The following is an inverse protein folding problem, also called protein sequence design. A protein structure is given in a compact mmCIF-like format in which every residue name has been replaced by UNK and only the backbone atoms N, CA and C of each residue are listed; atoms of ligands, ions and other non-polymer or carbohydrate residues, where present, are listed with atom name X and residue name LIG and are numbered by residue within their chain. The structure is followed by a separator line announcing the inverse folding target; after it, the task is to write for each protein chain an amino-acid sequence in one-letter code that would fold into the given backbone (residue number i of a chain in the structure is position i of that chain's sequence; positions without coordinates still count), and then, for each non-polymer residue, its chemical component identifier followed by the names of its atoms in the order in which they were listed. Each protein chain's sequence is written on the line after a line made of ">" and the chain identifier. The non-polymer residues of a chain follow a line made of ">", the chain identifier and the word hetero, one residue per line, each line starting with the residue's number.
data_IF_139181519819
#
_entry.id   IF_139181519819
#
_cell.length_a   1.000
_cell.length_b   1.000
_cell.length_c   1.000
_cell.angle_alpha   90.00
_cell.angle_beta   90.00
_cell.angle_gamma   90.00
#
_symmetry.space_group_name_H-M   'P 1'
#
loop_
_entity.id
_entity.type
_entity.pdbx_description
1 polymer ?
#
# COMPACT_ATOMS: atom_id res chain seq x y z
N UNK A 1 8.08 -20.62 20.68
CA UNK A 1 6.45 -20.26 21.02
C UNK A 1 6.11 -20.82 18.92
N UNK A 2 4.94 -20.95 19.16
CA UNK A 2 4.52 -21.55 17.72
C UNK A 2 3.95 -20.79 16.72
N UNK A 3 4.34 -18.97 17.39
CA UNK A 3 4.15 -18.01 16.26
C UNK A 3 5.11 -16.97 16.74
N UNK A 4 6.40 -17.58 16.64
CA UNK A 4 7.84 -16.64 17.02
C UNK A 4 8.74 -16.79 15.79
N UNK A 5 8.16 -15.77 15.14
CA UNK A 5 8.81 -15.63 13.51
C UNK A 5 9.16 -14.01 13.85
N UNK A 6 10.16 -13.72 12.98
CA UNK A 6 10.31 -12.46 12.40
C UNK A 6 9.91 -11.70 11.27
N UNK A 7 8.54 -11.50 11.57
CA UNK A 7 7.68 -11.25 10.78
C UNK A 7 7.91 -10.14 9.84
N UNK A 8 9.10 -8.97 10.69
CA UNK A 8 9.27 -7.89 9.63
C UNK A 8 10.52 -8.04 8.84
N UNK A 9 11.19 -9.06 9.11
CA UNK A 9 12.10 -9.39 8.20
C UNK A 9 11.26 -10.53 7.27
N UNK A 10 10.78 -11.10 7.65
CA UNK A 10 9.96 -11.94 6.36
C UNK A 10 8.97 -10.80 5.33
N UNK A 11 8.70 -9.91 6.11
CA UNK A 11 7.32 -9.19 5.06
C UNK A 11 7.81 -8.11 4.21
N UNK A 12 8.98 -7.06 5.03
CA UNK A 12 9.74 -6.20 4.11
C UNK A 12 10.41 -6.00 3.02
N UNK A 13 10.66 -7.22 2.44
CA UNK A 13 10.51 -7.49 0.97
C UNK A 13 10.31 -7.00 -0.53
N UNK A 14 8.52 -7.29 0.68
CA UNK A 14 7.05 -7.35 0.03
C UNK A 14 6.19 -6.22 0.10
N UNK A 15 6.50 -5.09 0.81
CA UNK A 15 6.19 -4.00 1.11
C UNK A 15 6.74 -2.40 0.44
N UNK A 16 5.63 -1.60 0.22
CA UNK A 16 6.49 -0.45 0.49
C UNK A 16 7.11 0.22 1.24
N UNK A 17 6.88 0.34 2.62
CA UNK A 17 6.58 0.69 3.54
C UNK A 17 6.48 -0.23 4.56
N UNK A 18 7.82 -0.64 5.82
CA UNK A 18 7.85 -1.49 6.66
C UNK A 18 8.19 -0.82 8.26
N UNK A 19 7.39 -0.73 9.05
CA UNK A 19 7.74 -0.50 10.65
C UNK A 19 7.19 -0.96 11.88
N UNK A 20 8.45 -1.75 12.47
CA UNK A 20 8.44 -2.39 13.85
C UNK A 20 8.04 -0.98 15.29
N UNK A 21 7.07 -0.86 15.43
CA UNK A 21 6.46 0.25 16.96
C UNK A 21 6.95 -0.30 17.66
N UNK A 22 7.81 0.75 18.88
CA UNK A 22 8.23 0.04 19.98
C UNK A 22 7.43 0.77 21.58
N UNK A 23 7.04 1.52 21.00
CA UNK A 23 6.29 2.46 22.31
C UNK A 23 4.48 2.28 21.41
N UNK A 24 3.95 2.74 22.80
CA UNK A 24 2.26 2.99 22.63
C UNK A 24 2.57 4.58 21.80
N UNK A 25 3.20 5.16 21.87
CA UNK A 25 3.29 7.07 21.63
C UNK A 25 3.61 6.70 20.25
N UNK A 26 3.92 5.67 19.36
CA UNK A 26 4.21 5.86 18.11
C UNK A 26 3.78 4.96 17.06
N UNK A 27 2.79 4.41 17.91
CA UNK A 27 1.73 3.75 16.86
C UNK A 27 0.89 4.56 15.93
N UNK A 28 0.15 5.69 16.44
CA UNK A 28 -0.67 6.32 15.22
C UNK A 28 0.60 7.32 14.66
N UNK A 29 1.72 7.68 14.80
CA UNK A 29 2.23 8.52 14.00
C UNK A 29 2.89 6.66 12.75
N UNK A 30 3.19 5.76 13.24
CA UNK A 30 3.42 4.34 12.42
C UNK A 30 2.46 4.08 11.37
N UNK A 31 1.06 4.25 12.04
CA UNK A 31 -0.03 4.27 11.00
C UNK A 31 -0.36 5.28 10.17
N UNK A 32 0.26 6.65 10.39
CA UNK A 32 -0.22 8.02 9.38
C UNK A 32 0.40 7.60 8.24
N UNK A 33 1.98 7.04 8.48
CA UNK A 33 3.03 6.97 7.47
C UNK A 33 2.50 6.08 7.10
N UNK A 34 2.13 4.53 7.14
CA UNK A 34 1.78 3.92 6.66
C UNK A 34 0.94 4.02 5.87
N UNK A 35 -0.14 4.61 6.19
CA UNK A 35 -1.09 4.84 4.77
C UNK A 35 -1.19 5.91 3.72
N UNK A 36 -0.38 6.66 4.43
CA UNK A 36 0.35 7.91 3.49
C UNK A 36 1.62 7.20 2.49
N UNK A 37 2.60 5.94 2.86
CA UNK A 37 2.85 5.81 1.82
C UNK A 37 2.15 4.56 1.23
N UNK A 38 1.22 3.74 1.31
CA UNK A 38 0.41 3.22 0.67
C UNK A 38 -0.11 3.80 -0.74
N UNK A 39 -0.53 5.28 -0.63
CA UNK A 39 -1.10 5.88 -1.66
C UNK A 39 -0.10 6.61 -2.31
N UNK A 40 1.56 6.98 -1.86
CA UNK A 40 2.45 8.21 -2.30
C UNK A 40 3.10 7.22 -3.36
N UNK A 41 3.08 8.10 -4.72
CA UNK A 41 3.42 7.72 -6.02
C UNK A 41 3.14 6.25 -6.50
N UNK A 42 3.28 5.20 -6.97
CA UNK A 42 3.01 4.39 -7.15
C UNK A 42 1.97 3.45 -6.19
N UNK A 43 0.67 2.88 -6.22
CA UNK A 43 -0.02 2.78 -4.74
C UNK A 43 0.57 0.93 -4.25
N UNK A 44 0.86 0.69 -3.12
CA UNK A 44 1.55 -0.37 -2.72
C UNK A 44 1.24 -0.54 -1.26
N UNK A 45 1.23 -1.98 -0.85
CA UNK A 45 0.75 -2.46 0.80
C UNK A 45 2.17 -2.04 1.55
N UNK A 46 1.83 -1.61 2.61
CA UNK A 46 2.38 -1.57 3.66
C UNK A 46 2.73 -2.25 4.87
N UNK A 47 3.62 -2.73 6.02
CA UNK A 47 3.38 -3.01 6.98
C UNK A 47 3.89 -2.25 8.06
N UNK A 48 2.81 -2.38 9.67
CA UNK A 48 3.14 -2.25 10.61
C UNK A 48 3.43 -3.33 11.53
N UNK A 49 4.41 -3.55 12.10
CA UNK A 49 4.31 -4.27 13.18
C UNK A 49 4.27 -3.96 14.70
N UNK A 50 3.00 -4.63 14.75
CA UNK A 50 2.58 -3.98 16.48
C UNK A 50 3.11 -5.00 17.59
N UNK A 51 3.78 -4.94 18.28
CA UNK A 51 4.14 -6.22 19.76
C UNK A 51 2.98 -6.24 20.14
N UNK A 52 2.11 -7.35 20.33
CA UNK A 52 0.92 -7.69 21.43
C UNK A 52 1.12 -6.60 23.10
N UNK A 53 2.17 -6.90 23.29
CA UNK A 53 2.27 -5.79 24.51
C UNK A 53 2.14 -4.61 24.87
N UNK A 54 2.16 -3.89 23.37
CA UNK A 54 1.27 -2.60 23.04
C UNK A 54 -0.28 -2.90 22.87
N UNK A 55 -0.62 -3.35 22.61
CA UNK A 55 -2.09 -3.76 22.89
C UNK A 55 -3.07 -4.35 23.93
N UNK A 56 -1.92 -4.48 25.47
CA UNK A 56 -2.61 -4.60 26.55
C UNK A 56 -2.45 -3.48 27.26
N UNK A 57 -3.56 -3.61 28.57
CA UNK A 57 -3.11 -2.34 29.44
C UNK A 57 -2.11 -2.22 30.56
N UNK A 58 -1.41 -1.05 30.31
CA UNK A 58 -0.34 -0.98 31.15
C UNK A 58 0.07 -2.13 32.36
N UNK A 59 -1.14 -2.02 32.73
CA UNK A 59 -1.07 -2.54 34.04
C UNK A 59 -1.28 -3.98 33.89
N UNK A 60 -1.68 -4.76 32.90
CA UNK A 60 -1.84 -6.04 33.05
C UNK A 60 -0.45 -6.72 32.63
N UNK A 61 0.26 -5.70 31.54
CA UNK A 61 1.42 -5.98 31.09
C UNK A 61 2.29 -6.07 32.20
N UNK A 62 2.40 -4.73 33.27
CA UNK A 62 3.57 -4.93 34.71
C UNK A 62 2.88 -6.27 34.87
N UNK A 63 1.72 -6.43 35.40
CA UNK A 63 1.47 -7.61 36.09
C UNK A 63 2.17 -9.51 35.33
N UNK A 64 2.17 -9.33 34.34
CA UNK A 64 3.04 -10.58 33.82
C UNK A 64 4.01 -10.58 33.74
N UNK A 65 4.87 -9.42 33.55
CA UNK A 65 6.20 -8.85 33.03
C UNK A 65 6.79 -9.25 35.32
N UNK A 66 5.99 -8.55 35.99
CA UNK A 66 6.45 -9.05 37.29
C UNK A 66 6.10 -11.16 37.77
N UNK A 67 5.74 -11.30 37.12
CA UNK A 67 4.81 -12.91 37.02
C UNK A 67 6.27 -13.80 36.90
N UNK A 68 6.39 -13.13 35.73
CA UNK A 68 7.65 -13.18 34.97
C UNK A 68 9.13 -13.67 35.40
N UNK A 69 9.37 -12.71 36.09
CA UNK A 69 10.30 -12.28 36.88
C UNK A 69 10.61 -13.18 38.23
N UNK A 70 9.90 -13.92 38.35
CA UNK A 70 9.91 -14.84 39.54
C UNK A 70 9.68 -14.17 40.87
N UNK A 71 9.69 -14.81 41.91
CA UNK A 71 9.57 -14.60 43.43
C UNK A 71 10.59 -13.11 43.57
N UNK A 72 11.44 -12.98 43.31
CA UNK A 72 12.77 -11.89 43.47
C UNK A 72 13.38 -12.02 44.79
N UNK A 73 13.89 -13.63 44.95
CA UNK A 73 14.31 -14.19 45.92
C UNK A 73 15.80 -14.12 45.81
N UNK A 74 16.36 -14.09 44.13
CA UNK A 74 17.78 -14.15 44.16
C UNK A 74 18.38 -13.01 43.21
N UNK A 75 19.11 -12.63 43.04
CA UNK A 75 20.33 -11.51 42.72
C UNK A 75 19.66 -11.52 41.09
N UNK A 76 19.55 -12.66 40.95
CA UNK A 76 18.77 -12.49 39.33
C UNK A 76 17.52 -11.96 38.95
N UNK A 77 16.44 -12.66 39.74
CA UNK A 77 15.50 -11.92 39.72
C UNK A 77 14.82 -10.65 39.78
N UNK A 78 16.34 -9.82 40.92
CA UNK A 78 15.79 -8.51 40.91
C UNK A 78 16.47 -7.80 39.72
N UNK A 79 17.55 -7.96 39.15
CA UNK A 79 17.89 -7.61 38.02
C UNK A 79 16.64 -7.71 37.05
N UNK A 80 16.54 -9.00 36.52
CA UNK A 80 15.42 -9.18 35.92
C UNK A 80 14.24 -7.67 35.77
N UNK A 81 13.51 -8.31 37.10
CA UNK A 81 12.49 -7.34 37.56
C UNK A 81 12.65 -5.59 37.17
N UNK A 82 14.26 -5.26 37.94
CA UNK A 82 14.53 -4.21 37.18
C UNK A 82 14.82 -3.48 35.59
N UNK A 83 15.06 -5.01 34.97
CA UNK A 83 15.14 -4.45 33.37
C UNK A 83 13.66 -4.55 32.64
N UNK A 84 12.61 -5.22 33.42
CA UNK A 84 11.50 -5.39 32.83
C UNK A 84 10.51 -4.37 33.08
N UNK A 85 10.71 -3.79 34.30
CA UNK A 85 10.15 -2.71 34.63
C UNK A 85 10.30 -1.61 34.20
N UNK A 86 12.03 -1.59 33.80
CA UNK A 86 12.33 -0.40 32.93
C UNK A 86 12.09 -0.44 31.49
N UNK A 87 11.78 -1.52 30.72
CA UNK A 87 10.92 -2.09 29.44
C UNK A 87 9.96 -1.44 29.46
N UNK A 88 9.03 -1.93 30.30
CA UNK A 88 7.33 -1.16 30.43
C UNK A 88 7.30 -0.22 30.68
N UNK A 89 8.09 0.56 31.27
CA UNK A 89 8.26 2.09 31.23
C UNK A 89 8.54 2.61 29.94
N UNK A 90 9.34 2.60 29.52
CA UNK A 90 9.45 2.93 27.70
C UNK A 90 8.70 2.89 27.02
N UNK A 91 7.98 1.51 26.67
CA UNK A 91 6.46 0.81 25.84
C UNK A 91 5.77 1.97 26.48
N UNK A 92 4.98 2.00 27.46
CA UNK A 92 4.15 3.07 27.53
C UNK A 92 4.39 4.49 28.37
N UNK A 93 5.61 5.21 27.99
CA UNK A 93 5.88 6.37 28.25
C UNK A 93 4.92 7.16 27.23
N UNK A 94 4.06 8.29 27.90
CA UNK A 94 3.55 8.86 27.30
C UNK A 94 2.05 8.12 26.81
N UNK A 95 1.64 7.16 26.96
CA UNK A 95 0.51 6.52 26.93
C UNK A 95 -0.81 7.10 27.51
N UNK A 96 -0.88 8.50 28.07
CA UNK A 96 -2.02 9.02 29.00
C UNK A 96 -2.34 10.36 28.01
N UNK A 97 -1.06 10.30 26.95
CA UNK A 97 -1.17 11.59 26.04
C UNK A 97 -2.38 11.23 25.09
N UNK A 98 -3.52 12.45 24.67
CA UNK A 98 -4.32 12.21 23.68
C UNK A 98 -3.50 11.75 22.81
N UNK A 99 -3.86 11.08 21.40
CA UNK A 99 -3.31 11.51 20.18
C UNK A 99 -4.00 12.28 19.00
N UNK A 100 -3.37 13.03 18.77
CA UNK A 100 -4.16 14.04 17.73
C UNK A 100 -3.48 13.36 16.21
N UNK A 101 -4.57 13.10 15.47
CA UNK A 101 -4.30 11.87 14.25
C UNK A 101 -3.86 13.51 13.18
N UNK A 102 -3.34 13.44 12.49
CA UNK A 102 -2.58 13.96 11.02
C UNK A 102 -2.85 13.40 9.62
N UNK A 103 -4.48 13.73 10.06
CA UNK A 103 -4.78 13.61 8.10
C UNK A 103 -3.55 13.73 6.71
N UNK A 104 -3.18 12.70 6.51
CA UNK A 104 -1.68 13.50 5.60
C UNK A 104 -2.81 13.32 3.98
N UNK A 105 -2.98 14.10 3.26
CA UNK A 105 -3.68 14.17 2.13
C UNK A 105 -2.32 13.88 1.08
N UNK A 106 -2.13 12.43 0.44
CA UNK A 106 -1.31 12.61 -0.81
C UNK A 106 -1.88 12.85 -2.12
N UNK A 107 -1.33 13.78 -2.89
CA UNK A 107 -1.54 13.92 -4.16
C UNK A 107 -1.32 12.77 -4.78
N UNK A 108 -2.25 12.24 -5.54
CA UNK A 108 -1.38 11.19 -6.93
C UNK A 108 -0.59 11.36 -7.58
N UNK A 109 0.06 10.86 -8.30
CA UNK A 109 0.73 11.10 -9.25
C UNK A 109 0.59 11.80 -10.25
N UNK A 110 1.10 12.73 -11.00
CA UNK A 110 0.63 13.28 -12.11
C UNK A 110 2.03 13.01 -13.01
N UNK A 111 1.71 12.95 -13.98
CA UNK A 111 2.81 13.10 -15.56
C UNK A 111 3.14 14.43 -15.69
N UNK A 112 4.51 14.80 -16.18
CA UNK A 112 4.93 15.90 -16.25
C UNK A 112 4.17 16.41 -17.95
N UNK A 113 4.45 17.59 -18.10
CA UNK A 113 4.02 18.26 -19.52
C UNK A 113 4.80 17.25 -20.53
N UNK A 114 6.72 17.49 -20.44
CA UNK A 114 7.31 16.55 -20.95
C UNK A 114 6.75 15.24 -21.88
N UNK A 115 6.60 14.54 -20.66
CA UNK A 115 6.04 12.64 -20.58
C UNK A 115 4.66 13.00 -21.49
N UNK A 116 3.77 13.62 -21.22
CA UNK A 116 2.30 14.00 -21.75
C UNK A 116 2.72 14.14 -23.44
N UNK A 117 3.38 15.15 -23.77
CA UNK A 117 3.61 15.42 -25.05
C UNK A 117 4.81 13.79 -25.56
N UNK A 118 5.49 13.47 -24.90
CA UNK A 118 5.87 12.10 -25.66
C UNK A 118 5.41 11.27 -25.65
N UNK A 119 4.34 10.72 -25.31
CA UNK A 119 3.00 9.73 -25.02
C UNK A 119 2.41 10.08 -26.44
N UNK A 120 1.79 11.25 -26.52
CA UNK A 120 0.86 12.12 -27.48
C UNK A 120 2.09 12.12 -28.50
N UNK A 121 3.01 11.97 -28.96
CA UNK A 121 4.15 12.24 -30.10
C UNK A 121 4.04 10.66 -30.85
N UNK A 122 4.03 9.61 -29.64
CA UNK A 122 4.50 8.28 -29.89
C UNK A 122 3.01 7.69 -30.60
N UNK A 123 1.58 8.18 -29.93
CA UNK A 123 0.40 7.60 -30.38
C UNK A 123 -0.13 8.35 -32.12
N UNK A 124 0.22 9.76 -32.17
CA UNK A 124 0.31 10.23 -33.58
C UNK A 124 0.79 9.55 -34.18
N UNK A 125 2.50 8.75 -34.34
CA UNK A 125 3.15 8.34 -35.47
C UNK A 125 2.28 6.79 -35.88
N UNK A 126 1.52 6.32 -34.48
CA UNK A 126 0.79 5.38 -34.65
C UNK A 126 -0.08 4.76 -35.71
N UNK A 127 0.64 3.60 -36.39
CA UNK A 127 -0.45 3.43 -37.70
C UNK A 127 -1.58 2.25 -37.10
N UNK A 128 -0.96 1.63 -35.81
CA UNK A 128 -1.88 0.47 -35.21
C UNK A 128 -1.74 0.55 -33.85
N UNK A 129 -2.22 1.64 -32.84
CA UNK A 129 -1.95 1.73 -31.65
C UNK A 129 -2.87 0.75 -30.92
N UNK A 130 -2.75 0.56 -30.27
CA UNK A 130 -3.71 -0.67 -29.32
C UNK A 130 -3.54 -0.31 -27.72
N UNK A 131 -4.34 0.05 -26.58
CA UNK A 131 -4.70 0.21 -25.77
C UNK A 131 -4.56 -0.85 -24.57
N UNK A 132 -4.34 -1.15 -23.38
CA UNK A 132 -4.28 -2.06 -22.45
C UNK A 132 -5.18 -1.33 -21.40
N UNK A 133 -6.29 -1.08 -20.59
CA UNK A 133 -6.22 -0.65 -19.12
C UNK A 133 -7.00 -1.57 -18.17
N UNK A 134 -6.29 -1.18 -17.04
CA UNK A 134 -6.34 -2.62 -16.03
C UNK A 134 -7.26 -1.29 -14.71
N UNK A 135 -6.54 -2.32 -13.75
CA UNK A 135 -7.53 -2.43 -12.60
C UNK A 135 -7.06 -0.54 -11.87
N UNK A 136 -5.79 -0.48 -11.77
CA UNK A 136 -5.13 1.07 -11.45
C UNK A 136 -5.66 2.25 -11.92
N UNK A 137 -5.65 2.26 -13.16
CA UNK A 137 -6.62 3.38 -14.23
C UNK A 137 -7.88 3.93 -13.57
N UNK A 138 -8.69 2.75 -12.54
CA UNK A 138 -9.98 3.31 -11.94
C UNK A 138 -10.18 2.85 -10.19
N UNK A 139 -8.79 3.20 -9.76
CA UNK A 139 -8.80 2.93 -8.41
C UNK A 139 -9.38 4.44 -7.45
N UNK A 140 -9.10 5.46 -8.52
CA UNK A 140 -10.21 6.63 -7.55
C UNK A 140 -11.55 6.59 -8.74
N UNK A 141 -12.71 5.78 -7.89
CA UNK A 141 -13.69 5.97 -8.16
C UNK A 141 -14.60 6.77 -8.95
N UNK A 142 -14.42 8.06 -8.35
CA UNK A 142 -15.24 9.26 -8.84
C UNK A 142 -14.85 9.59 -10.56
N UNK A 143 -13.52 9.41 -10.27
CA UNK A 143 -12.90 9.98 -12.19
C UNK A 143 -12.71 8.66 -12.79
N UNK A 144 -14.16 7.70 -12.42
CA UNK A 144 -13.86 6.70 -13.94
C UNK A 144 -14.77 7.09 -14.76
N UNK A 145 -15.85 7.90 -14.85
CA UNK A 145 -16.03 8.99 -15.89
C UNK A 145 -15.53 9.57 -16.88
N UNK A 146 -14.32 10.01 -15.84
CA UNK A 146 -13.72 11.05 -16.66
C UNK A 146 -12.81 9.96 -17.31
N UNK A 147 -12.27 8.72 -16.90
CA UNK A 147 -11.58 8.13 -17.58
C UNK A 147 -12.07 7.25 -19.02
N UNK A 148 -13.15 7.17 -18.78
CA UNK A 148 -13.86 6.42 -20.04
C UNK A 148 -14.14 7.16 -21.14
N UNK A 149 -14.33 8.74 -20.77
CA UNK A 149 -14.20 10.18 -21.80
C UNK A 149 -12.89 10.14 -22.35
N UNK A 150 -11.67 10.22 -21.84
CA UNK A 150 -10.47 10.16 -22.05
C UNK A 150 -9.99 9.28 -23.34
N UNK A 151 -10.68 8.14 -22.68
CA UNK A 151 -10.26 6.78 -23.42
C UNK A 151 -11.10 6.99 -24.78
N UNK A 152 -12.27 7.50 -24.75
CA UNK A 152 -13.25 7.82 -26.18
C UNK A 152 -12.72 8.43 -26.94
N UNK A 153 -12.07 9.87 -26.22
CA UNK A 153 -11.08 11.04 -26.66
C UNK A 153 -10.42 10.26 -27.43
N UNK A 154 -9.15 9.59 -26.89
CA UNK A 154 -8.10 8.71 -27.84
C UNK A 154 -8.50 8.10 -29.43
N UNK A 155 -9.38 7.49 -29.05
CA UNK A 155 -10.07 6.74 -30.64
C UNK A 155 -9.64 5.80 -30.46
N UNK A 156 -8.94 5.14 -29.70
CA UNK A 156 -8.04 3.86 -30.08
C UNK A 156 -8.59 2.46 -29.61
N UNK A 157 -8.50 1.18 -30.39
CA UNK A 157 -8.55 -0.01 -29.65
C UNK A 157 -8.28 -0.16 -28.30
N UNK A 158 -9.00 -0.75 -27.59
CA UNK A 158 -8.82 -0.67 -26.16
C UNK A 158 -9.35 -2.14 -25.51
N UNK A 159 -8.18 -3.02 -24.47
CA UNK A 159 -8.59 -4.39 -23.87
C UNK A 159 -8.72 -3.86 -22.30
N UNK A 160 -10.12 -3.97 -21.90
CA UNK A 160 -10.15 -3.70 -20.02
C UNK A 160 -10.10 -4.73 -19.42
N UNK A 161 -9.45 -4.76 -18.20
CA UNK A 161 -8.59 -5.40 -17.34
C UNK A 161 -9.07 -5.22 -15.98
N UNK A 162 -9.03 -6.87 -15.26
CA UNK A 162 -9.16 -6.77 -13.84
C UNK A 162 -10.76 -5.39 -13.53
N UNK A 163 -10.45 -4.36 -12.61
CA UNK A 163 -11.28 -4.05 -12.15
C UNK A 163 -12.09 -2.76 -13.41
N UNK A 164 -11.41 -2.25 -14.49
CA UNK A 164 -11.24 -1.56 -15.66
C UNK A 164 -12.24 -1.92 -16.19
N UNK A 165 -12.70 -3.74 -16.21
CA UNK A 165 -14.12 -4.51 -17.30
C UNK A 165 -15.15 -3.80 -17.03
N UNK A 166 -15.97 -3.35 -17.99
CA UNK A 166 -17.28 -2.34 -17.57
C UNK A 166 -17.04 -1.02 -18.03
N UNK A 167 -16.11 -0.53 -17.78
CA UNK A 167 -15.94 1.12 -18.05
C UNK A 167 -16.74 1.67 -19.01
N UNK A 168 -16.11 1.21 -20.17
CA UNK A 168 -17.00 1.56 -21.67
C UNK A 168 -18.39 1.20 -21.78
N UNK A 169 -19.15 -0.12 -20.90
CA UNK A 169 -20.46 -0.23 -21.79
C UNK A 169 -20.29 -1.16 -22.55
N UNK A 170 -21.47 -2.59 -22.77
CA UNK A 170 -20.89 -3.75 -23.37
C UNK A 170 -20.76 -2.92 -24.70
N UNK A 171 -21.38 -1.76 -25.36
CA UNK A 171 -21.50 -1.53 -26.75
C UNK A 171 -20.81 -0.69 -27.25
N UNK A 172 -19.57 -0.22 -26.87
CA UNK A 172 -18.76 0.56 -26.96
C UNK A 172 -17.49 0.46 -28.25
N UNK A 173 -17.40 0.78 -28.82
CA UNK A 173 -17.03 0.60 -30.34
C UNK A 173 -15.67 0.26 -30.26
N UNK A 174 -14.66 1.31 -29.37
CA UNK A 174 -13.84 0.80 -28.75
C UNK A 174 -13.33 -0.08 -28.03
N UNK A 175 -14.07 -1.21 -27.51
CA UNK A 175 -14.04 -1.68 -26.71
C UNK A 175 -13.66 -3.51 -27.86
N UNK A 176 -12.65 -4.11 -27.37
CA UNK A 176 -12.17 -4.99 -28.09
C UNK A 176 -11.89 -6.20 -26.58
N UNK A 177 -12.91 -7.20 -27.40
CA UNK A 177 -13.38 -8.63 -26.38
C UNK A 177 -12.12 -10.10 -26.51
N UNK A 178 -11.94 -9.83 -27.97
CA UNK A 178 -11.33 -10.94 -28.21
C UNK A 178 -10.12 -11.49 -29.19
N UNK A 179 -9.33 -11.96 -29.37
CA UNK A 179 -8.22 -11.99 -30.15
C UNK A 179 -6.96 -10.72 -28.95
N UNK A 180 -6.98 -10.89 -28.11
CA UNK A 180 -6.15 -9.78 -27.44
C UNK A 180 -4.96 -10.22 -27.93
N UNK A 181 -4.10 -11.57 -27.74
CA UNK A 181 -2.73 -12.16 -28.56
C UNK A 181 -2.47 -11.65 -30.09
N UNK A 182 -3.48 -11.71 -30.76
CA UNK A 182 -3.43 -11.34 -31.86
C UNK A 182 -2.98 -9.90 -32.26
N UNK A 183 -3.74 -9.35 -31.77
CA UNK A 183 -3.97 -7.78 -31.94
C UNK A 183 -2.70 -7.13 -31.12
N UNK A 184 -1.99 -7.58 -29.89
CA UNK A 184 -0.78 -6.93 -29.47
C UNK A 184 0.49 -7.32 -30.20
N UNK A 185 0.01 -8.30 -30.92
CA UNK A 185 1.36 -8.70 -32.24
C UNK A 185 1.38 -7.67 -33.27
N UNK A 186 0.11 -7.48 -33.61
CA UNK A 186 0.06 -6.75 -35.06
C UNK A 186 0.04 -5.20 -34.67
N UNK A 187 -0.07 -4.69 -33.25
CA UNK A 187 0.10 -3.42 -32.47
C UNK A 187 1.34 -2.85 -32.81
N UNK A 188 1.49 -1.80 -33.30
CA UNK A 188 2.81 -0.98 -33.37
C UNK A 188 3.28 -0.02 -32.15
N UNK A 189 2.12 0.30 -31.75
CA UNK A 189 2.23 0.82 -30.13
C UNK A 189 1.28 0.54 -29.28
N UNK A 190 1.70 -0.07 -28.34
CA UNK A 190 0.99 -1.10 -27.04
C UNK A 190 0.89 0.78 -26.00
N UNK A 191 -0.30 0.90 -25.82
CA UNK A 191 -0.26 1.79 -23.88
C UNK A 191 -0.77 0.99 -22.55
N UNK A 192 0.17 0.65 -21.88
CA UNK A 192 -0.41 -0.06 -20.95
C UNK A 192 -0.64 1.21 -19.70
N UNK A 193 -2.35 1.59 -19.45
CA UNK A 193 -2.63 2.00 -18.50
C UNK A 193 -3.07 1.05 -17.04
N UNK A 194 -2.68 1.87 -16.28
CA UNK A 194 -3.13 0.73 -14.54
C UNK A 194 -2.82 -0.91 -14.55
N UNK A 195 -1.84 -0.97 -15.92
CA UNK A 195 -1.95 -2.63 -15.90
C UNK A 195 -0.64 -2.95 -14.79
N UNK A 196 -0.82 -3.95 -14.46
CA UNK A 196 0.67 -4.43 -13.33
C UNK A 196 1.49 -5.80 -14.63
N UNK A 197 2.50 -4.84 -14.83
CA UNK A 197 3.39 -6.21 -16.06
C UNK A 197 3.66 -7.19 -15.40
N UNK A 198 3.25 -7.91 -15.19
CA UNK A 198 3.44 -9.39 -13.99
C UNK A 198 3.27 -10.75 -15.32
N UNK A 199 3.56 -11.71 -15.23
CA UNK A 199 3.59 -12.52 -15.38
C UNK A 199 2.27 -13.27 -16.74
N UNK A 200 0.86 -12.71 -15.80
CA UNK A 200 0.10 -13.06 -16.81
C UNK A 200 -0.52 -12.68 -17.95
#
# INVERSE_FOLDING_TARGET
>A
ALQDIDQKSLIAPHVKFCRQVKRVTDLGTATEEALAACMEGVPGPSFVECPVDLLYEEKLIRQWYADAAGKGQSIGDKLLRWYLNRHAAKMFAGADRPYAPVARRVAPPSASDGSIAAIAAALQRAERPLMVLGSQSVVDAPLAGEVAAAVRALGIPVYLSGMARGLLGPSDKLLMRHARREALREADTVVLAGVPCDFR
#
